data_IF_751808358585
#
_entry.id   IF_751808358585
#
_cell.length_a   1.000
_cell.length_b   1.000
_cell.length_c   1.000
_cell.angle_alpha   90.00
_cell.angle_beta   90.00
_cell.angle_gamma   90.00
#
_symmetry.space_group_name_H-M   'P 1'
#
loop_
_entity.id
_entity.type
_entity.pdbx_description
1 polymer ?
#
# COMPACT_ATOMS: atom_id res chain seq x y z
N UNK A 1 12.18 10.93 36.41
CA UNK A 1 11.73 12.03 36.90
C UNK A 1 12.21 13.68 36.34
N UNK A 2 11.16 14.20 35.52
CA UNK A 2 12.13 15.41 34.81
C UNK A 2 13.14 16.05 36.12
N UNK A 3 13.92 16.91 35.40
CA UNK A 3 14.71 17.74 36.69
C UNK A 3 14.31 18.99 36.83
N UNK A 4 14.28 19.47 38.19
CA UNK A 4 13.42 20.14 39.08
C UNK A 4 14.21 21.77 38.65
N UNK A 5 13.53 22.54 38.12
CA UNK A 5 13.60 24.12 38.30
C UNK A 5 13.74 25.17 39.31
N UNK A 6 13.84 25.34 40.16
CA UNK A 6 13.96 26.48 41.26
C UNK A 6 14.67 27.78 40.75
N UNK A 7 14.67 27.99 39.82
CA UNK A 7 15.33 29.36 39.37
C UNK A 7 16.92 28.96 39.11
N UNK A 8 17.49 28.69 40.03
CA UNK A 8 18.91 28.70 39.87
C UNK A 8 19.68 27.61 38.49
N UNK A 9 20.53 28.58 38.28
CA UNK A 9 21.52 28.11 37.16
C UNK A 9 20.77 27.16 36.11
N UNK A 10 19.94 28.02 35.25
CA UNK A 10 18.74 27.57 34.09
C UNK A 10 20.09 27.09 33.36
N UNK A 11 21.40 27.16 32.69
CA UNK A 11 22.13 26.73 32.03
C UNK A 11 22.06 25.23 32.04
N UNK A 12 22.73 24.84 33.47
CA UNK A 12 22.59 23.26 33.88
C UNK A 12 20.95 22.74 34.18
N UNK A 13 20.35 23.23 33.84
CA UNK A 13 18.58 23.08 34.04
C UNK A 13 18.26 22.40 32.93
N UNK A 14 18.79 23.44 32.00
CA UNK A 14 18.21 23.59 29.88
C UNK A 14 19.20 21.94 29.98
N UNK A 15 20.52 21.86 30.23
CA UNK A 15 21.59 20.55 29.69
C UNK A 15 20.43 19.87 29.89
N UNK A 16 20.15 19.41 31.49
CA UNK A 16 19.64 18.69 32.12
C UNK A 16 18.42 18.03 31.82
N UNK A 17 17.23 18.62 31.12
CA UNK A 17 16.36 18.67 30.93
C UNK A 17 16.63 18.16 29.12
N UNK A 18 17.06 18.88 28.33
CA UNK A 18 17.30 18.65 27.09
C UNK A 18 17.72 17.35 26.65
N UNK A 19 18.62 16.81 27.95
CA UNK A 19 19.08 15.36 27.49
C UNK A 19 17.74 14.43 28.11
N UNK A 20 17.30 14.79 29.22
CA UNK A 20 16.32 14.09 29.72
C UNK A 20 15.01 14.01 29.17
N UNK A 21 14.09 14.62 28.18
CA UNK A 21 13.75 14.87 27.36
C UNK A 21 14.06 13.59 25.83
N UNK A 22 15.23 14.04 24.93
CA UNK A 22 15.84 13.52 24.12
C UNK A 22 15.79 12.05 24.75
N UNK A 23 16.46 11.38 25.89
CA UNK A 23 16.28 10.16 26.23
C UNK A 23 14.61 9.14 26.22
N UNK A 24 13.94 9.65 26.17
CA UNK A 24 12.53 9.68 26.56
C UNK A 24 12.11 9.60 25.07
N UNK A 25 12.10 10.39 23.92
CA UNK A 25 11.47 10.45 22.54
C UNK A 25 11.96 11.32 22.02
N UNK A 26 13.16 11.24 21.01
CA UNK A 26 14.10 12.24 20.15
C UNK A 26 12.65 12.90 19.53
N UNK A 27 11.42 12.58 19.43
CA UNK A 27 10.37 13.30 18.23
C UNK A 27 9.81 14.52 19.17
N UNK A 28 9.87 14.22 20.87
CA UNK A 28 9.32 15.42 21.36
C UNK A 28 10.32 16.31 21.86
N UNK A 29 11.38 16.24 21.90
CA UNK A 29 12.77 17.22 21.56
C UNK A 29 12.60 18.02 20.13
N UNK A 30 12.49 17.31 19.50
CA UNK A 30 12.52 18.27 17.39
C UNK A 30 10.92 19.15 18.18
N UNK A 31 9.96 18.36 18.31
CA UNK A 31 8.66 19.05 18.71
C UNK A 31 8.81 20.68 19.69
N UNK A 32 9.59 20.57 20.22
CA UNK A 32 10.14 21.33 21.45
C UNK A 32 10.71 22.76 20.66
N UNK A 33 11.78 21.80 20.00
CA UNK A 33 12.84 23.21 19.04
C UNK A 33 12.37 23.47 18.03
N UNK A 34 11.58 22.85 16.81
CA UNK A 34 11.06 23.31 15.47
C UNK A 34 9.49 23.84 15.80
N UNK A 35 8.64 23.26 16.81
CA UNK A 35 7.48 23.73 16.74
C UNK A 35 6.20 22.95 16.40
N UNK A 36 5.58 23.32 16.35
CA UNK A 36 4.20 22.81 15.55
C UNK A 36 4.22 23.57 14.10
N UNK A 37 4.39 22.59 12.86
CA UNK A 37 4.11 23.27 11.34
C UNK A 37 2.26 23.01 11.39
N UNK A 38 2.05 23.32 12.13
CA UNK A 38 0.33 23.61 11.89
C UNK A 38 -0.60 24.78 10.98
N UNK A 39 -1.23 23.96 10.14
CA UNK A 39 -1.97 25.07 9.53
C UNK A 39 -2.72 26.15 10.63
N UNK A 40 -2.61 27.57 9.91
CA UNK A 40 -3.16 28.56 10.82
C UNK A 40 -4.50 28.73 11.55
N UNK A 41 -5.57 27.67 10.73
CA UNK A 41 -6.83 27.30 11.15
C UNK A 41 -6.44 26.54 12.61
N UNK A 42 -6.31 27.07 13.94
CA UNK A 42 -6.73 26.00 14.68
C UNK A 42 -7.36 26.54 16.07
N UNK A 43 -8.34 27.75 15.81
CA UNK A 43 -8.99 28.12 16.66
C UNK A 43 -10.78 27.62 16.29
N UNK A 44 -10.60 27.15 15.27
CA UNK A 44 -12.31 27.37 14.96
C UNK A 44 -12.17 26.03 13.91
N UNK A 45 -11.36 25.05 14.27
CA UNK A 45 -11.65 23.28 13.78
C UNK A 45 -12.17 22.57 14.29
N UNK A 46 -13.76 21.80 14.54
CA UNK A 46 -13.88 20.74 15.22
C UNK A 46 -12.89 19.84 15.65
N UNK A 47 -13.16 18.71 16.48
CA UNK A 47 -11.93 17.95 16.77
C UNK A 47 -12.39 16.71 15.87
N UNK A 48 -13.27 16.47 15.16
CA UNK A 48 -13.94 15.27 14.46
C UNK A 48 -12.54 15.10 12.89
N UNK A 49 -12.23 16.65 12.76
CA UNK A 49 -11.77 17.17 11.26
C UNK A 49 -10.15 17.03 11.05
N UNK A 50 -9.65 16.04 12.88
CA UNK A 50 -8.43 16.29 12.25
C UNK A 50 -7.63 14.85 11.99
N UNK A 51 -6.83 14.74 11.07
CA UNK A 51 -6.36 13.42 10.54
C UNK A 51 -5.29 13.07 11.51
N UNK A 52 -4.88 11.63 10.91
CA UNK A 52 -4.30 11.06 12.25
C UNK A 52 -2.73 11.82 12.68
N UNK A 53 -2.28 12.01 11.69
CA UNK A 53 -1.09 12.93 11.93
C UNK A 53 -1.01 13.90 12.64
N UNK A 54 -2.19 14.64 12.38
CA UNK A 54 -2.09 15.76 13.33
C UNK A 54 -2.53 15.54 14.80
N UNK A 55 -3.22 14.80 14.85
CA UNK A 55 -3.43 13.83 16.61
C UNK A 55 -2.50 13.63 16.53
N UNK A 56 -1.70 12.80 15.89
CA UNK A 56 -0.02 12.36 16.32
C UNK A 56 0.64 13.80 17.36
N UNK A 57 0.82 14.71 16.43
CA UNK A 57 1.53 16.05 16.55
C UNK A 57 0.42 16.70 17.88
N UNK A 58 -0.40 16.78 18.01
CA UNK A 58 -1.04 17.10 19.37
C UNK A 58 -0.23 16.40 20.47
N UNK A 59 -0.78 15.38 20.50
CA UNK A 59 -0.25 14.31 21.67
C UNK A 59 1.08 14.47 21.65
N UNK A 60 2.06 14.74 21.18
CA UNK A 60 3.53 14.99 21.41
C UNK A 60 3.54 15.95 21.83
N UNK A 61 2.93 17.39 21.23
CA UNK A 61 2.79 18.50 22.28
C UNK A 61 2.46 18.43 23.45
N UNK A 62 1.33 18.00 23.55
CA UNK A 62 0.31 17.84 25.08
C UNK A 62 1.60 17.44 26.39
N UNK A 63 2.53 16.03 25.99
CA UNK A 63 2.96 15.42 25.96
C UNK A 63 4.63 16.03 26.65
N UNK A 64 4.83 16.97 25.75
CA UNK A 64 6.07 17.67 25.95
C UNK A 64 5.87 18.97 27.05
N UNK A 65 4.48 19.51 26.39
CA UNK A 65 3.91 20.29 27.77
C UNK A 65 4.21 20.16 29.22
N UNK A 66 3.47 19.13 28.90
CA UNK A 66 3.35 18.28 30.69
C UNK A 66 4.65 18.26 31.18
N UNK A 67 5.38 17.45 30.23
CA UNK A 67 6.73 16.95 30.75
C UNK A 67 7.72 17.96 31.51
N UNK A 68 7.44 19.62 30.93
CA UNK A 68 7.48 20.98 30.83
C UNK A 68 7.39 21.54 32.31
N UNK A 69 5.93 21.49 32.47
CA UNK A 69 5.32 22.04 33.49
C UNK A 69 5.66 21.19 34.47
N UNK A 70 6.00 19.76 34.79
CA UNK A 70 6.31 19.03 36.17
C UNK A 70 7.34 19.33 36.46
N UNK A 71 8.37 20.26 35.64
CA UNK A 71 9.26 20.27 36.06
C UNK A 71 9.78 21.63 36.63
N UNK A 72 8.89 22.78 36.73
CA UNK A 72 8.92 23.82 37.05
C UNK A 72 8.03 23.96 38.38
N UNK A 73 8.63 24.90 39.11
CA UNK A 73 8.21 25.45 40.18
C UNK A 73 6.54 26.46 40.02
N UNK A 74 5.85 26.38 40.90
CA UNK A 74 4.70 27.13 40.48
C UNK A 74 5.12 28.79 40.29
N UNK A 75 5.87 29.30 40.73
CA UNK A 75 6.00 30.61 40.18
C UNK A 75 6.64 30.67 38.52
N UNK A 76 7.01 29.71 38.09
CA UNK A 76 7.52 29.67 36.88
C UNK A 76 6.57 29.34 35.99
N UNK A 77 5.84 28.45 36.48
CA UNK A 77 4.01 28.00 35.89
C UNK A 77 3.42 29.32 35.53
N UNK A 78 3.29 29.89 36.21
CA UNK A 78 2.19 31.13 36.32
C UNK A 78 2.69 31.75 35.18
N UNK A 79 3.93 32.09 34.85
CA UNK A 79 4.47 32.98 33.60
C UNK A 79 4.49 32.57 32.36
N UNK A 80 4.34 31.15 32.36
CA UNK A 80 4.34 30.74 31.00
C UNK A 80 3.02 29.50 30.77
N UNK A 81 2.12 30.18 31.89
CA UNK A 81 1.14 28.70 31.89
C UNK A 81 -0.48 29.12 30.71
N UNK A 82 0.09 30.31 30.23
CA UNK A 82 -0.79 31.07 28.95
C UNK A 82 -0.14 30.37 27.64
N UNK A 83 1.15 29.92 27.24
CA UNK A 83 1.81 29.29 26.16
C UNK A 83 0.99 28.47 25.44
N UNK A 84 0.49 28.27 24.80
CA UNK A 84 -0.38 26.82 23.61
C UNK A 84 0.65 25.92 23.24
N UNK A 85 2.05 26.25 23.22
CA UNK A 85 2.82 25.47 22.13
C UNK A 85 4.06 25.02 23.20
N UNK A 86 4.60 23.59 23.20
CA UNK A 86 5.61 23.53 24.32
C UNK A 86 7.05 24.62 23.88
N UNK A 87 6.91 24.33 22.63
CA UNK A 87 8.51 25.80 21.69
C UNK A 87 7.98 27.27 22.62
N UNK A 88 6.71 27.61 23.00
CA UNK A 88 6.23 28.70 23.00
C UNK A 88 6.94 28.93 24.92
N UNK A 89 6.72 27.76 25.20
CA UNK A 89 7.25 27.81 26.98
C UNK A 89 8.97 27.39 26.87
N UNK A 90 9.45 27.28 25.87
CA UNK A 90 10.86 26.66 25.68
C UNK A 90 11.55 27.93 25.56
N UNK A 91 11.19 28.83 24.53
CA UNK A 91 11.51 30.12 24.18
C UNK A 91 10.88 31.30 25.23
N UNK A 92 9.98 31.41 26.23
CA UNK A 92 10.01 32.24 27.31
C UNK A 92 10.88 32.16 28.22
N UNK A 93 11.18 30.69 28.47
CA UNK A 93 11.78 30.09 30.05
C UNK A 93 13.67 30.47 29.32
N UNK A 94 13.99 30.74 28.17
CA UNK A 94 15.15 31.00 27.22
C UNK A 94 15.08 32.59 27.54
N UNK A 95 13.77 33.37 26.89
CA UNK A 95 14.45 34.52 27.48
C UNK A 95 14.28 35.31 28.21
N UNK A 96 13.56 34.98 29.87
CA UNK A 96 13.40 35.28 30.88
C UNK A 96 15.13 34.63 31.83
N UNK A 97 15.53 34.12 31.45
CA UNK A 97 17.12 33.28 31.93
C UNK A 97 18.19 33.50 31.97
N UNK A 98 18.18 33.48 30.07
CA UNK A 98 19.47 33.91 29.83
C UNK A 98 19.55 35.35 29.49
N UNK A 99 18.98 36.07 29.79
CA UNK A 99 19.48 37.65 29.76
C UNK A 99 19.77 37.89 30.98
N UNK A 100 19.70 36.99 31.89
CA UNK A 100 20.01 37.44 33.37
C UNK A 100 21.77 36.85 33.70
N UNK A 101 21.93 35.82 33.37
CA UNK A 101 23.19 35.15 33.48
C UNK A 101 24.25 35.88 32.80
N UNK A 102 24.20 36.94 32.03
CA UNK A 102 25.64 37.90 31.51
C UNK A 102 26.43 38.42 32.81
N UNK A 103 25.33 38.77 33.49
CA UNK A 103 25.80 39.72 34.90
C UNK A 103 26.55 38.60 36.05
N UNK A 104 26.19 37.38 36.52
CA UNK A 104 26.81 36.55 36.70
C UNK A 104 27.97 36.03 36.03
N UNK A 105 27.81 36.15 34.92
CA UNK A 105 29.56 35.50 34.32
C UNK A 105 30.56 36.83 34.33
N UNK A 106 30.30 37.99 34.16
CA UNK A 106 30.89 38.67 34.27
C UNK A 106 31.53 38.87 36.38
N UNK A 107 30.67 38.61 36.83
CA UNK A 107 31.17 38.62 38.33
C UNK A 107 32.30 37.30 38.83
N UNK A 108 31.40 35.91 37.90
CA UNK A 108 32.46 34.99 38.36
C UNK A 108 33.79 35.58 37.51
N UNK A 109 33.78 35.51 36.29
CA UNK A 109 35.19 36.23 35.66
C UNK A 109 36.20 36.94 36.52
N UNK A 110 35.65 37.88 37.15
CA UNK A 110 36.49 38.69 38.04
C UNK A 110 36.72 37.73 39.10
N UNK A 111 35.76 37.23 40.24
CA UNK A 111 36.75 35.97 40.84
C UNK A 111 37.72 34.81 40.59
N UNK A 112 38.05 34.83 39.49
CA UNK A 112 38.77 33.87 38.65
C UNK A 112 40.00 34.22 38.50
N UNK A 113 40.05 35.76 38.35
CA UNK A 113 41.16 36.29 38.55
C UNK A 113 42.10 36.60 39.67
N UNK A 114 41.60 36.83 40.41
CA UNK A 114 41.88 37.08 41.91
C UNK A 114 42.98 35.17 42.83
N UNK A 115 42.29 34.56 42.24
CA UNK A 115 43.30 33.31 42.83
C UNK A 115 44.59 32.44 42.32
N UNK A 116 44.61 33.27 40.78
CA UNK A 116 46.11 32.42 39.89
C UNK A 116 46.91 32.94 40.76
N UNK A 117 47.25 32.41 41.86
CA UNK A 117 48.58 32.61 42.57
C UNK A 117 48.61 31.63 43.60
N UNK A 118 49.25 30.20 42.96
CA UNK A 118 49.23 28.81 43.59
C UNK A 118 49.48 28.02 42.42
N UNK A 119 50.76 26.85 42.59
CA UNK A 119 51.49 25.94 41.30
C UNK A 119 51.22 24.83 41.05
N UNK A 120 51.36 24.71 39.77
CA UNK A 120 51.72 23.27 39.37
C UNK A 120 50.83 22.17 39.34
N UNK A 121 50.24 21.66 38.55
CA UNK A 121 50.29 20.13 37.69
C UNK A 121 49.89 19.65 36.88
N UNK A 122 50.31 19.29 35.85
CA UNK A 122 50.13 18.07 34.39
C UNK A 122 49.25 18.46 33.41
N UNK A 123 49.85 18.86 32.30
CA UNK A 123 49.68 18.38 31.11
C UNK A 123 48.25 18.67 30.34
N UNK A 124 47.62 20.01 30.50
CA UNK A 124 46.57 20.78 30.40
C UNK A 124 46.64 21.56 28.95
N UNK A 125 46.58 21.31 28.09
CA UNK A 125 46.73 21.93 26.82
C UNK A 125 46.12 23.19 26.80
N UNK A 126 46.24 24.43 27.19
CA UNK A 126 45.44 25.54 27.47
C UNK A 126 45.61 26.35 26.53
N UNK A 127 44.39 25.68 25.83
CA UNK A 127 43.54 26.77 24.49
C UNK A 127 43.81 28.25 24.76
N UNK A 128 44.23 29.01 23.84
CA UNK A 128 43.82 30.51 23.97
C UNK A 128 42.32 30.91 23.89
N UNK A 129 41.78 31.83 24.50
CA UNK A 129 40.50 32.39 24.24
C UNK A 129 40.39 32.93 22.34
N UNK A 130 41.53 33.16 22.13
CA UNK A 130 41.52 33.01 20.31
C UNK A 130 40.88 31.78 19.36
N UNK A 131 41.88 30.95 20.09
CA UNK A 131 41.82 29.71 19.60
C UNK A 131 40.32 28.95 19.62
N UNK A 132 39.96 28.98 20.58
CA UNK A 132 38.52 28.47 21.01
C UNK A 132 37.03 29.19 20.47
N UNK A 133 37.43 30.23 19.92
CA UNK A 133 36.62 31.47 19.25
C UNK A 133 36.84 31.56 18.13
N UNK A 134 37.78 30.77 17.37
CA UNK A 134 37.91 30.55 15.78
C UNK A 134 37.34 29.34 15.56
N UNK A 135 37.61 28.35 16.77
CA UNK A 135 37.15 26.89 16.51
C UNK A 135 35.56 26.67 16.76
N UNK A 136 34.84 27.80 17.39
CA UNK A 136 33.69 27.94 17.63
C UNK A 136 32.90 28.75 16.31
N UNK A 137 33.37 29.74 15.89
CA UNK A 137 33.21 30.17 14.87
C UNK A 137 32.81 29.10 13.68
N UNK A 138 33.70 28.19 13.23
CA UNK A 138 34.23 27.62 11.97
C UNK A 138 33.08 26.74 12.36
N UNK A 139 32.93 25.92 13.82
CA UNK A 139 31.69 24.94 14.07
C UNK A 139 30.58 25.96 13.91
N UNK A 140 30.10 27.04 13.88
CA UNK A 140 28.69 27.62 13.68
C UNK A 140 28.51 27.25 12.23
N UNK A 141 29.75 28.15 11.36
CA UNK A 141 29.23 28.25 9.87
C UNK A 141 29.15 26.30 9.42
N UNK A 142 29.78 25.82 9.65
CA UNK A 142 29.51 24.27 9.24
C UNK A 142 27.93 23.81 9.38
N UNK A 143 27.47 24.10 11.02
CA UNK A 143 26.47 23.76 11.36
C UNK A 143 25.21 24.51 10.49
N UNK A 144 25.45 25.63 10.65
CA UNK A 144 24.80 26.29 9.06
C UNK A 144 24.73 26.01 7.68
N UNK A 145 25.53 25.33 7.72
CA UNK A 145 25.67 24.78 6.21
C UNK A 145 25.02 23.42 5.99
N UNK A 146 25.05 22.61 6.77
CA UNK A 146 24.18 21.90 7.72
C UNK A 146 22.86 21.76 7.16
N UNK A 147 22.51 22.96 8.12
CA UNK A 147 20.85 23.40 8.11
C UNK A 147 20.22 23.73 6.80
N UNK A 148 21.51 24.18 6.15
CA UNK A 148 20.91 24.93 4.38
C UNK A 148 21.05 23.04 3.93
N UNK A 149 21.70 22.33 3.94
CA UNK A 149 21.66 21.05 2.94
C UNK A 149 20.40 20.03 3.93
N UNK A 150 20.44 20.28 4.51
CA UNK A 150 18.86 19.16 5.34
C UNK A 150 17.38 20.21 4.89
N UNK A 151 17.52 21.70 4.57
CA UNK A 151 16.24 22.06 3.65
C UNK A 151 15.97 21.44 2.86
N UNK A 152 17.18 21.98 2.14
CA UNK A 152 17.18 21.06 0.58
C UNK A 152 16.69 19.50 -0.07
N UNK A 153 17.57 18.63 1.35
CA UNK A 153 16.67 17.35 1.54
C UNK A 153 15.79 17.17 1.60
N UNK A 154 15.16 18.12 2.43
CA UNK A 154 13.81 18.16 3.24
C UNK A 154 12.89 18.05 2.11
N UNK A 155 13.33 18.93 1.11
CA UNK A 155 12.27 19.41 -0.29
C UNK A 155 12.38 18.30 -1.53
N UNK A 156 13.34 17.56 -1.25
CA UNK A 156 13.56 16.62 -2.17
C UNK A 156 12.93 15.31 -1.60
N UNK A 157 12.80 14.96 -0.61
CA UNK A 157 12.09 14.22 0.25
C UNK A 157 10.59 14.22 -0.20
N UNK A 158 10.11 15.07 0.26
CA UNK A 158 8.99 15.46 -0.08
C UNK A 158 7.99 15.46 -1.91
N UNK A 159 8.99 16.56 -2.48
CA UNK A 159 8.94 15.78 -3.67
C UNK A 159 9.04 14.64 -4.23
N UNK A 160 9.95 13.37 -3.96
CA UNK A 160 9.59 12.21 -4.32
C UNK A 160 8.84 11.68 -3.59
N UNK A 161 8.21 11.79 -3.14
CA UNK A 161 7.05 10.86 -1.77
C UNK A 161 5.70 11.37 -2.30
N UNK A 162 5.75 12.19 -2.95
CA UNK A 162 4.50 12.79 -4.29
C UNK A 162 4.59 11.86 -5.15
N UNK A 163 6.04 11.82 -5.76
CA UNK A 163 5.97 11.01 -7.43
C UNK A 163 5.64 9.41 -6.92
N UNK A 164 6.18 8.98 -5.73
CA UNK A 164 5.48 7.49 -5.47
C UNK A 164 4.29 7.46 -4.98
N UNK A 165 3.54 8.48 -4.76
CA UNK A 165 1.98 8.50 -4.48
C UNK A 165 1.67 8.57 -5.91
N UNK A 166 1.73 8.84 -6.80
CA UNK A 166 1.56 8.96 -8.40
C UNK A 166 2.02 7.92 -9.00
N UNK A 167 2.83 7.15 -9.24
CA UNK A 167 3.39 5.85 -9.80
C UNK A 167 2.26 4.85 -8.89
N UNK A 168 2.38 4.37 -7.54
CA UNK A 168 1.41 3.99 -7.26
C UNK A 168 -0.06 3.95 -7.76
N UNK A 169 -0.93 4.79 -7.91
CA UNK A 169 -2.04 5.35 -8.62
C UNK A 169 -2.17 4.67 -10.01
N UNK A 170 -0.76 5.25 -10.87
CA UNK A 170 -0.66 4.70 -11.91
C UNK A 170 -0.81 2.72 -12.06
N UNK A 171 0.05 2.57 -11.07
CA UNK A 171 0.28 1.07 -11.03
C UNK A 171 -1.27 0.35 -10.87
N UNK A 172 -1.44 0.90 -9.65
CA UNK A 172 -3.16 0.67 -9.20
C UNK A 172 -4.01 1.09 -11.20
N UNK A 173 -4.18 1.22 -12.19
CA UNK A 173 -4.74 1.32 -13.18
C UNK A 173 -4.34 0.12 -13.77
N UNK A 174 -3.51 -0.41 -14.01
CA UNK A 174 -2.69 -1.52 -15.21
C UNK A 174 -2.92 -2.05 -14.36
N UNK A 175 -2.39 -2.86 -12.67
CA UNK A 175 -2.81 -4.19 -11.72
C UNK A 175 -4.87 -4.42 -12.55
N UNK A 176 -5.50 -3.04 -12.36
CA UNK A 176 -7.06 -3.49 -12.85
C UNK A 176 -7.10 -4.32 -14.15
N UNK A 177 -6.23 -3.22 -14.92
CA UNK A 177 -6.76 -3.77 -16.48
C UNK A 177 -5.98 -5.17 -16.76
N UNK A 178 -4.99 -5.52 -15.76
CA UNK A 178 -4.56 -6.97 -16.14
C UNK A 178 -5.61 -7.88 -15.72
N UNK A 179 -5.96 -7.54 -14.78
CA UNK A 179 -7.46 -8.56 -14.59
C UNK A 179 -8.51 -8.47 -15.14
N UNK A 180 -8.69 -7.30 -15.92
CA UNK A 180 -9.74 -7.59 -16.26
C UNK A 180 -9.14 -8.51 -18.07
N UNK A 181 -8.23 -8.13 -18.34
CA UNK A 181 -7.51 -9.24 -19.47
C UNK A 181 -7.52 -10.29 -19.48
N UNK A 182 -6.94 -11.08 -18.11
CA UNK A 182 -7.23 -12.13 -17.57
C UNK A 182 -8.54 -13.01 -17.61
N UNK A 183 -9.54 -11.86 -16.99
CA UNK A 183 -11.14 -12.74 -16.92
C UNK A 183 -11.48 -12.75 -18.32
N UNK A 184 -10.79 -12.04 -19.46
CA UNK A 184 -11.74 -12.38 -20.47
C UNK A 184 -10.56 -13.38 -21.45
N UNK A 185 -9.44 -13.77 -21.57
CA UNK A 185 -8.49 -14.69 -21.62
C UNK A 185 -9.35 -15.94 -20.99
N UNK A 186 -9.89 -16.11 -19.96
CA UNK A 186 -10.27 -17.57 -19.02
C UNK A 186 -11.23 -17.67 -20.01
N UNK A 187 -12.85 -16.32 -20.52
CA UNK A 187 -13.64 -16.37 -20.85
C UNK A 187 -13.42 -17.01 -22.78
N UNK A 188 -12.65 -16.43 -23.19
CA UNK A 188 -12.02 -16.93 -24.50
C UNK A 188 -11.27 -18.50 -24.12
N UNK A 189 -10.74 -19.08 -23.56
CA UNK A 189 -10.00 -20.20 -23.52
C UNK A 189 -11.30 -21.28 -23.09
N UNK A 190 -12.66 -20.91 -22.07
CA UNK A 190 -13.58 -22.05 -22.00
C UNK A 190 -14.35 -21.74 -23.55
N UNK A 191 -14.52 -20.95 -24.17
CA UNK A 191 -14.73 -20.78 -25.69
C UNK A 191 -14.39 -21.40 -27.01
N UNK A 192 -12.83 -21.66 -26.95
CA UNK A 192 -12.07 -22.35 -27.36
C UNK A 192 -12.08 -23.69 -27.01
N UNK A 193 -12.15 -24.29 -26.05
CA UNK A 193 -12.95 -26.05 -25.65
C UNK A 193 -13.69 -26.20 -26.03
N UNK A 194 -14.82 -25.21 -25.94
CA UNK A 194 -16.32 -25.78 -26.39
C UNK A 194 -16.09 -25.87 -27.62
N UNK A 195 -15.96 -24.96 -28.56
CA UNK A 195 -15.52 -25.25 -29.93
C UNK A 195 -15.02 -26.68 -30.63
N UNK A 196 -13.96 -26.61 -29.87
CA UNK A 196 -12.88 -28.22 -30.07
C UNK A 196 -13.56 -29.39 -29.61
N UNK A 197 -14.61 -29.40 -28.33
CA UNK A 197 -15.27 -30.76 -28.18
C UNK A 197 -16.76 -30.78 -29.35
N UNK A 198 -17.10 -29.54 -29.97
CA UNK A 198 -18.05 -29.33 -30.75
C UNK A 198 -17.74 -29.93 -32.46
N UNK A 199 -16.70 -29.42 -32.94
CA UNK A 199 -15.68 -30.02 -33.79
C UNK A 199 -15.39 -31.63 -33.80
N UNK A 200 -14.68 -32.17 -33.07
CA UNK A 200 -14.85 -33.41 -32.06
C UNK A 200 -15.97 -34.31 -32.43
N UNK A 201 -16.64 -33.70 -32.28
CA UNK A 201 -18.40 -34.69 -32.05
C UNK A 201 -18.59 -34.61 -34.00
N UNK A 202 -18.47 -32.99 -34.42
CA UNK A 202 -19.24 -33.20 -35.63
C UNK A 202 -18.24 -34.36 -36.68
N UNK A 203 -16.99 -34.18 -36.31
CA UNK A 203 -16.08 -35.12 -37.49
C UNK A 203 -16.36 -36.76 -36.98
N UNK A 204 -16.44 -36.76 -35.59
CA UNK A 204 -17.11 -38.39 -35.37
C UNK A 204 -18.56 -38.55 -35.52
N UNK A 205 -19.07 -37.72 -36.02
CA UNK A 205 -20.50 -37.66 -36.68
C UNK A 205 -20.48 -38.08 -38.21
N UNK A 206 -19.46 -37.24 -38.80
CA UNK A 206 -19.25 -37.26 -39.97
C UNK A 206 -18.74 -38.76 -40.53
N UNK A 207 -17.59 -39.36 -39.67
CA UNK A 207 -17.41 -40.88 -39.73
C UNK A 207 -18.01 -41.67 -40.08
N UNK A 208 -18.75 -41.99 -38.89
CA UNK A 208 -20.26 -42.44 -38.79
C UNK A 208 -21.74 -42.95 -39.81
N UNK A 209 -21.10 -41.50 -40.62
CA UNK A 209 -22.38 -41.09 -41.80
C UNK A 209 -21.64 -42.15 -43.17
N UNK A 210 -20.57 -41.87 -43.04
CA UNK A 210 -19.87 -42.54 -44.04
C UNK A 210 -20.01 -44.02 -43.95
N UNK A 211 -19.43 -44.51 -42.58
CA UNK A 211 -19.73 -45.96 -42.22
C UNK A 211 -21.04 -46.73 -42.60
N UNK A 212 -22.13 -45.64 -42.22
CA UNK A 212 -23.42 -46.02 -42.71
C UNK A 212 -24.19 -46.35 -43.71
N UNK A 213 -23.15 -44.94 -44.82
CA UNK A 213 -23.19 -45.38 -46.21
C UNK A 213 -22.76 -46.67 -46.84
N UNK A 214 -21.42 -46.89 -46.33
CA UNK A 214 -20.98 -48.19 -46.51
C UNK A 214 -22.01 -49.20 -46.68
N UNK A 215 -22.44 -49.33 -45.26
CA UNK A 215 -23.30 -50.55 -45.07
C UNK A 215 -24.69 -50.14 -45.52
N UNK A 216 -25.38 -49.68 -46.08
CA UNK A 216 -26.72 -49.24 -46.73
C UNK A 216 -26.20 -50.22 -48.31
N UNK A 217 -25.29 -49.32 -49.12
CA UNK A 217 -24.69 -49.55 -50.69
C UNK A 217 -24.31 -50.86 -49.88
N UNK A 218 -23.59 -51.90 -49.31
CA UNK A 218 -23.63 -53.33 -49.32
C UNK A 218 -24.97 -54.11 -48.70
N UNK A 219 -26.08 -53.58 -48.15
CA UNK A 219 -27.68 -53.63 -48.04
C UNK A 219 -27.89 -53.80 -49.11
N UNK A 220 -27.91 -52.81 -50.17
CA UNK A 220 -28.64 -52.65 -51.43
C UNK A 220 -27.87 -53.87 -52.16
N UNK A 221 -27.32 -53.76 -52.23
CA UNK A 221 -26.50 -54.99 -53.16
C UNK A 221 -26.76 -56.57 -52.93
N UNK A 222 -26.98 -56.77 -51.47
CA UNK A 222 -27.45 -58.07 -50.88
C UNK A 222 -29.04 -57.92 -51.47
N UNK A 223 -29.48 -56.95 -51.73
CA UNK A 223 -31.17 -57.26 -51.54
C UNK A 223 -31.49 -56.98 -53.02
N UNK A 224 -30.03 -56.71 -54.21
CA UNK A 224 -30.54 -56.56 -55.87
C UNK A 224 -30.19 -58.47 -55.69
N UNK A 225 -29.34 -58.83 -55.15
CA UNK A 225 -28.85 -60.35 -55.67
C UNK A 225 -30.04 -61.25 -55.01
N UNK A 226 -30.63 -60.71 -53.89
CA UNK A 226 -31.71 -61.81 -53.28
C UNK A 226 -32.77 -61.63 -54.14
N UNK A 227 -33.52 -60.57 -54.95
CA UNK A 227 -34.22 -60.18 -55.56
C UNK A 227 -34.12 -60.99 -57.27
N UNK A 228 -32.83 -60.85 -57.65
CA UNK A 228 -32.33 -61.80 -58.99
C UNK A 228 -32.35 -63.21 -58.54
N UNK A 229 -31.97 -63.60 -57.43
CA UNK A 229 -32.38 -65.16 -57.26
C UNK A 229 -33.79 -65.92 -58.44
N UNK A 230 -33.25 -66.76 -58.88
CA UNK A 230 -33.60 -67.00 -60.24
C UNK A 230 -34.89 -68.12 -58.99
N UNK A 231 -34.21 -68.70 -58.17
CA UNK A 231 -35.56 -69.59 -56.79
C UNK A 231 -36.48 -68.48 -56.34
N UNK A 232 -36.04 -67.28 -55.68
CA UNK A 232 -37.17 -66.18 -55.56
C UNK A 232 -38.15 -65.77 -56.51
N UNK A 233 -37.46 -65.10 -57.65
CA UNK A 233 -38.42 -64.96 -58.61
C UNK A 233 -39.67 -65.78 -59.07
N UNK A 234 -38.95 -67.34 -59.29
CA UNK A 234 -39.73 -68.38 -59.39
C UNK A 234 -40.67 -69.08 -58.68
N UNK A 235 -40.40 -69.09 -57.26
CA UNK A 235 -41.21 -68.63 -56.03
C UNK A 235 -42.56 -67.62 -56.23
N UNK A 236 -42.59 -66.57 -56.56
CA UNK A 236 -43.31 -65.66 -56.56
C UNK A 236 -44.05 -65.83 -57.95
N UNK A 237 -43.49 -66.17 -58.88
CA UNK A 237 -44.22 -66.20 -60.09
C UNK A 237 -45.04 -67.64 -60.38
N UNK A 238 -45.05 -69.21 -59.43
CA UNK A 238 -45.60 -69.53 -58.84
C UNK A 238 -46.85 -69.67 -57.94
N UNK A 239 -46.30 -68.22 -57.11
CA UNK A 239 -47.67 -68.26 -56.35
C UNK A 239 -48.76 -67.11 -56.91
N UNK A 240 -48.11 -66.39 -57.79
CA UNK A 240 -48.73 -65.49 -58.66
C UNK A 240 -49.80 -66.19 -60.27
N UNK A 241 -49.33 -67.68 -59.90
CA UNK A 241 -50.10 -68.61 -61.00
C UNK A 241 -50.58 -69.15 -60.19
N UNK A 242 -50.71 -69.68 -59.28
CA UNK A 242 -51.56 -70.61 -58.47
C UNK A 242 -53.16 -69.90 -57.89
N UNK A 243 -52.35 -68.57 -57.74
CA UNK A 243 -53.37 -67.46 -57.52
C UNK A 243 -54.48 -67.24 -58.73
N UNK A 244 -54.03 -66.93 -60.00
CA UNK A 244 -54.93 -66.77 -61.11
C UNK A 244 -55.55 -68.13 -61.15
N UNK A 245 -54.91 -69.25 -61.20
CA UNK A 245 -55.61 -70.71 -61.61
C UNK A 245 -56.31 -70.68 -60.62
N UNK A 246 -56.81 -70.61 -59.14
CA UNK A 246 -57.67 -70.36 -58.36
C UNK A 246 -58.86 -69.38 -58.81
N UNK A 247 -58.56 -68.62 -58.95
CA UNK A 247 -59.24 -67.32 -60.12
C UNK A 247 -60.26 -67.49 -60.85
N UNK A 248 -59.31 -68.48 -62.14
CA UNK A 248 -60.10 -69.19 -62.69
C UNK A 248 -61.18 -70.05 -62.59
N UNK A 249 -60.75 -71.02 -61.95
CA UNK A 249 -61.35 -72.32 -61.13
C UNK A 249 -62.70 -71.71 -60.65
N UNK A 250 -62.84 -70.50 -59.52
CA UNK A 250 -63.96 -70.07 -59.00
C UNK A 250 -64.54 -69.59 -60.09
N UNK A 251 -64.46 -68.72 -61.27
CA UNK A 251 -64.96 -68.52 -62.26
C UNK A 251 -66.02 -69.56 -62.96
N UNK A 252 -65.08 -70.67 -63.35
CA UNK A 252 -65.44 -71.64 -64.26
C UNK A 252 -66.88 -72.72 -63.56
N UNK A 253 -66.52 -73.18 -61.77
CA UNK A 253 -67.82 -73.44 -61.08
C UNK A 253 -68.76 -72.35 -61.22
N UNK A 254 -68.35 -71.23 -60.96
CA UNK A 254 -69.54 -70.35 -60.71
C UNK A 254 -70.13 -70.31 -62.29
N UNK A 255 -69.60 -70.78 -63.48
CA UNK A 255 -70.26 -70.75 -64.61
C UNK A 255 -71.18 -72.54 -64.89
N UNK A 256 -70.67 -73.23 -64.39
CA UNK A 256 -71.17 -74.53 -64.42
C UNK A 256 -72.50 -74.80 -63.16
N UNK A 257 -72.85 -74.08 -62.33
CA UNK A 257 -73.15 -73.90 -61.54
C UNK A 257 -74.71 -73.39 -62.12
N UNK A 258 -74.20 -72.62 -63.14
CA UNK A 258 -75.64 -71.56 -64.63
C UNK A 258 -75.80 -72.55 -64.87
N UNK A 259 -75.72 -73.71 -65.69
CA UNK A 259 -75.77 -75.08 -66.29
C UNK A 259 -77.36 -75.54 -65.92
#
# INVERSE_FOLDING_TARGET
MPPFFDRNDYIQWKIKMSTFIQSLDYDLWDMIVFGQQLPKEYISKPRIKYNEKEKEMLKLNAKAKHIIFCALSSNEFDRISSCETAKEIWNKLEDFHEEKNVEGVTSCLMALEEDSSGDESENEVNFTFKELQNAYENLFKEYENICLKNKSLKKNAISMANEIDNLKKENSKYVKEIESLKDKNSFYMNEIDILNVSSKLSNDSLKENEKLKIEIDALKKSFSTFSNSSANVRALNIIKYYYWALKLFSHFLGWARNL
#
